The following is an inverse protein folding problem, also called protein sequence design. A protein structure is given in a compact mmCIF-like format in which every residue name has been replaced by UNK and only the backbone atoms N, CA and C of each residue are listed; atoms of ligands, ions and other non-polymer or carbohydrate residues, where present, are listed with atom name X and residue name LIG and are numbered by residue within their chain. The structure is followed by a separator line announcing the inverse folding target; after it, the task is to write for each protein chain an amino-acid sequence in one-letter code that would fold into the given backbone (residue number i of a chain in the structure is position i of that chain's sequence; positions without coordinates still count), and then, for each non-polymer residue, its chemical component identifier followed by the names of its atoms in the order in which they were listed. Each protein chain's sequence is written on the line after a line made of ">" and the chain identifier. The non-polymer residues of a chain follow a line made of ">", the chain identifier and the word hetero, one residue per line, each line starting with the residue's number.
data_IF_536414322192
#
_entry.id   IF_536414322192
#
_cell.length_a   1.000
_cell.length_b   1.000
_cell.length_c   1.000
_cell.angle_alpha   90.00
_cell.angle_beta   90.00
_cell.angle_gamma   90.00
#
_symmetry.space_group_name_H-M   'P 1'
#
loop_
_entity.id
_entity.type
_entity.pdbx_description
1 polymer ?
#
# COMPACT_ATOMS: atom_id res chain seq x y z
N UNK A 1 14.71 -50.02 23.22
CA UNK A 1 13.25 -49.81 23.08
C UNK A 1 13.26 -48.66 23.63
N UNK A 2 13.90 -47.86 24.48
CA UNK A 2 13.99 -46.74 25.11
C UNK A 2 14.08 -45.73 24.48
N UNK A 3 15.70 -45.62 23.65
CA UNK A 3 16.34 -44.77 22.81
C UNK A 3 15.19 -44.38 21.66
N UNK A 4 14.43 -45.18 21.22
CA UNK A 4 13.11 -44.93 20.04
C UNK A 4 12.15 -44.65 20.46
N UNK A 5 11.69 -44.46 22.27
CA UNK A 5 10.57 -43.64 22.44
C UNK A 5 10.67 -42.16 23.26
N UNK A 6 12.16 -41.86 23.62
CA UNK A 6 12.75 -40.94 23.82
C UNK A 6 12.93 -40.28 22.38
N UNK A 7 13.42 -40.01 21.35
CA UNK A 7 13.31 -39.39 19.75
C UNK A 7 12.02 -39.34 18.96
N UNK A 8 11.55 -39.98 19.68
CA UNK A 8 9.42 -39.49 19.50
C UNK A 8 8.96 -38.90 20.23
N UNK A 9 9.55 -38.62 21.22
CA UNK A 9 8.66 -37.68 22.32
C UNK A 9 9.96 -36.26 22.10
N UNK A 10 10.81 -36.22 21.67
CA UNK A 10 11.71 -35.18 21.03
C UNK A 10 10.89 -34.29 19.99
N UNK A 11 10.88 -35.48 18.60
CA UNK A 11 10.36 -34.90 17.48
C UNK A 11 8.60 -34.40 17.60
N UNK A 12 7.95 -35.13 18.76
CA UNK A 12 6.61 -34.78 19.00
C UNK A 12 6.74 -32.75 19.24
N UNK A 13 7.35 -32.69 20.21
CA UNK A 13 7.75 -31.26 20.71
C UNK A 13 8.65 -30.47 19.79
N UNK A 14 9.34 -31.02 19.48
CA UNK A 14 9.92 -29.74 17.84
C UNK A 14 8.84 -29.72 17.27
N UNK A 15 8.17 -31.03 16.84
CA UNK A 15 7.16 -30.41 15.63
C UNK A 15 5.73 -29.65 15.99
N UNK A 16 5.68 -29.68 17.60
CA UNK A 16 4.66 -28.56 18.16
C UNK A 16 5.09 -27.28 18.58
N UNK A 17 5.98 -27.51 18.54
CA UNK A 17 7.30 -25.84 18.77
C UNK A 17 7.02 -24.84 18.00
N UNK A 18 7.35 -25.75 16.59
CA UNK A 18 7.46 -25.56 15.47
C UNK A 18 5.81 -24.75 14.62
N UNK A 19 4.88 -25.81 15.07
CA UNK A 19 3.35 -25.46 14.91
C UNK A 19 3.14 -24.21 15.65
N UNK A 20 3.44 -23.85 16.88
CA UNK A 20 3.25 -23.06 17.48
C UNK A 20 4.02 -21.70 16.68
N UNK A 21 4.99 -22.11 16.67
CA UNK A 21 5.61 -20.33 15.84
C UNK A 21 5.16 -20.05 14.75
N UNK A 22 5.08 -20.87 13.79
CA UNK A 22 4.02 -21.12 12.49
C UNK A 22 2.82 -19.87 12.82
N UNK A 23 1.91 -20.72 13.59
CA UNK A 23 0.62 -20.00 14.05
C UNK A 23 1.01 -18.36 14.41
N UNK A 24 1.95 -18.56 15.22
CA UNK A 24 2.18 -16.97 15.70
C UNK A 24 2.59 -15.86 14.89
N UNK A 25 3.90 -16.69 14.06
CA UNK A 25 3.76 -15.87 12.96
C UNK A 25 2.52 -15.13 11.77
N UNK A 26 1.73 -16.44 11.75
CA UNK A 26 0.61 -16.26 10.80
C UNK A 26 -0.31 -15.44 11.30
N UNK A 27 -0.80 -14.99 12.61
CA UNK A 27 -1.66 -14.35 13.76
C UNK A 27 -0.87 -12.95 13.97
N UNK A 28 0.26 -13.16 14.00
CA UNK A 28 1.24 -11.56 14.10
C UNK A 28 1.43 -10.74 12.48
N UNK A 29 1.18 -11.46 11.47
CA UNK A 29 0.75 -10.80 10.33
C UNK A 29 0.03 -10.70 9.91
N UNK A 30 -1.10 -11.08 10.08
CA UNK A 30 -2.34 -11.28 9.67
C UNK A 30 -3.10 -9.91 10.79
N UNK A 31 -2.94 -9.87 12.07
CA UNK A 31 -3.30 -8.74 13.07
C UNK A 31 -2.29 -7.62 12.94
N UNK A 32 -0.87 -7.54 12.06
CA UNK A 32 -0.35 -6.21 11.51
C UNK A 32 -0.69 -5.36 10.41
N UNK A 33 -0.91 -6.07 9.71
CA UNK A 33 -2.02 -5.83 8.67
C UNK A 33 -3.65 -5.26 8.84
N UNK A 34 -4.15 -5.89 9.76
CA UNK A 34 -5.37 -5.64 9.68
C UNK A 34 -5.53 -4.17 10.99
N UNK A 35 -4.52 -3.52 11.96
CA UNK A 35 -4.09 -2.94 12.74
C UNK A 35 -4.13 -1.57 12.02
N UNK A 36 -4.91 -0.21 12.39
CA UNK A 36 -4.55 0.93 11.85
C UNK A 36 -3.16 1.77 12.53
N UNK A 37 -2.22 1.33 13.07
CA UNK A 37 -1.32 1.20 13.61
C UNK A 37 0.28 0.95 12.87
N UNK A 38 1.42 1.79 12.36
CA UNK A 38 2.49 1.73 11.65
C UNK A 38 2.07 1.93 9.97
N UNK A 39 3.37 1.54 9.73
CA UNK A 39 3.56 2.00 8.13
C UNK A 39 2.68 1.43 7.16
N UNK A 40 2.30 1.20 6.28
CA UNK A 40 0.75 -0.08 5.77
C UNK A 40 1.61 0.37 3.99
N UNK A 41 2.21 -0.75 3.63
CA UNK A 41 2.44 -0.95 2.05
C UNK A 41 1.42 -0.51 1.22
N UNK A 42 1.84 0.20 0.62
CA UNK A 42 0.92 0.72 -0.77
C UNK A 42 1.20 -0.21 -2.24
N UNK A 43 0.12 0.00 -2.93
CA UNK A 43 0.04 -0.51 -4.31
C UNK A 43 0.75 0.60 -4.81
N UNK A 44 1.86 0.03 -5.38
CA UNK A 44 2.47 1.19 -6.56
C UNK A 44 1.86 0.78 -8.35
N UNK A 45 1.52 2.31 -9.52
CA UNK A 45 1.53 2.21 -10.06
C UNK A 45 2.14 3.50 -10.38
N UNK A 46 2.78 3.03 -12.06
CA UNK A 46 3.04 3.90 -13.13
C UNK A 46 2.24 4.21 -14.28
N UNK A 47 1.71 5.27 -14.64
CA UNK A 47 1.00 6.04 -15.34
C UNK A 47 1.15 7.77 -15.72
N UNK A 48 0.04 7.74 -16.00
CA UNK A 48 -0.34 9.33 -16.72
C UNK A 48 -0.96 10.12 -15.52
N UNK A 49 -1.29 11.05 -15.19
CA UNK A 49 -1.56 12.59 -14.33
C UNK A 49 -1.83 13.57 -14.90
N UNK A 50 -2.68 13.80 -15.06
CA UNK A 50 -3.28 15.16 -15.29
C UNK A 50 -3.76 16.30 -14.66
N UNK A 51 -3.58 17.57 -14.53
CA UNK A 51 -4.27 18.16 -13.36
C UNK A 51 -5.43 18.76 -14.27
N UNK A 52 -6.57 18.41 -13.82
CA UNK A 52 -7.80 18.62 -14.25
C UNK A 52 -8.13 20.12 -13.69
N UNK A 53 -7.92 20.78 -12.27
CA UNK A 53 -8.50 21.80 -11.77
C UNK A 53 -7.39 22.50 -10.97
N UNK A 54 -6.85 23.86 -11.08
CA UNK A 54 -5.32 24.22 -10.42
C UNK A 54 -5.96 24.56 -8.97
N UNK A 55 -7.22 25.27 -8.96
CA UNK A 55 -7.85 25.85 -7.77
C UNK A 55 -8.16 24.51 -6.66
N UNK A 56 -8.97 23.46 -6.82
CA UNK A 56 -8.45 22.56 -5.83
C UNK A 56 -7.95 20.98 -6.02
N UNK A 57 -6.86 21.73 -6.77
CA UNK A 57 -5.72 20.34 -6.97
C UNK A 57 -6.16 19.15 -7.56
N UNK A 58 -7.75 19.20 -8.29
CA UNK A 58 -8.19 17.84 -8.74
C UNK A 58 -7.28 17.53 -9.70
N UNK A 59 -6.67 16.13 -9.70
CA UNK A 59 -6.02 15.21 -10.78
C UNK A 59 -6.45 14.19 -10.73
N UNK A 60 -6.29 13.91 -12.71
CA UNK A 60 -6.69 12.02 -13.04
C UNK A 60 -5.28 11.56 -13.02
N UNK A 61 -5.60 10.47 -12.73
CA UNK A 61 -4.52 9.17 -12.83
C UNK A 61 -4.87 8.03 -13.64
N UNK A 62 -4.25 8.08 -15.14
CA UNK A 62 -4.54 7.02 -15.76
C UNK A 62 -3.14 5.94 -15.92
N UNK A 63 -3.49 4.63 -15.62
CA UNK A 63 -2.13 3.28 -15.99
C UNK A 63 -3.00 2.42 -16.65
N UNK A 64 -2.20 1.83 -17.62
CA UNK A 64 -2.81 0.08 -17.76
C UNK A 64 -2.95 -0.94 -17.05
N UNK A 65 -2.38 -0.86 -15.85
CA UNK A 65 -2.21 -2.02 -14.53
C UNK A 65 -3.08 -1.54 -13.69
N UNK A 66 -3.44 -0.49 -13.24
CA UNK A 66 -4.04 0.12 -12.25
C UNK A 66 -5.42 1.12 -12.58
N UNK A 67 -6.43 0.78 -11.91
CA UNK A 67 -7.99 1.66 -12.24
C UNK A 67 -7.63 3.31 -12.42
N UNK A 68 -8.05 3.68 -13.32
CA UNK A 68 -8.40 5.35 -13.15
C UNK A 68 -8.70 5.72 -12.08
N UNK A 69 -8.45 6.63 -11.54
CA UNK A 69 -8.30 7.63 -10.27
C UNK A 69 -8.61 8.65 -10.34
N UNK A 70 -9.78 9.59 -10.06
CA UNK A 70 -9.42 11.27 -9.26
C UNK A 70 -9.39 11.33 -8.17
N UNK A 71 -7.85 12.49 -7.86
CA UNK A 71 -8.21 12.48 -6.64
C UNK A 71 -8.19 14.34 -6.26
N UNK A 72 -8.69 14.51 -5.28
CA UNK A 72 -8.86 16.51 -4.78
C UNK A 72 -8.09 16.10 -3.58
N UNK A 73 -7.47 17.64 -3.66
CA UNK A 73 -7.29 18.09 -2.37
C UNK A 73 -5.20 17.94 -1.95
N UNK A 74 -5.39 17.91 -1.04
CA UNK A 74 -3.37 17.76 -0.56
C UNK A 74 -2.70 16.26 -0.82
N UNK A 75 -2.17 15.83 -1.92
CA UNK A 75 -1.13 14.79 -1.92
C UNK A 75 0.05 14.96 -2.03
N UNK A 76 1.02 14.00 -0.88
CA UNK A 76 2.29 13.77 -0.15
C UNK A 76 2.82 13.58 -1.64
N UNK A 77 4.11 14.39 -1.63
CA UNK A 77 4.52 14.36 -3.19
C UNK A 77 6.36 14.02 -2.73
N UNK A 78 6.78 13.90 -3.21
CA UNK A 78 8.27 13.96 -4.19
C UNK A 78 8.88 14.26 -5.50
N UNK A 79 9.53 14.94 -5.60
CA UNK A 79 10.35 15.65 -6.63
C UNK A 79 11.31 15.34 -6.81
N UNK A 80 12.05 16.27 -7.79
CA UNK A 80 13.99 16.22 -7.95
C UNK A 80 14.07 17.26 -7.19
N UNK A 81 13.01 17.98 -7.07
CA UNK A 81 13.11 19.34 -6.31
C UNK A 81 13.07 19.55 -4.58
N UNK A 82 12.46 18.29 -4.11
CA UNK A 82 12.22 17.70 -2.64
C UNK A 82 10.88 17.09 -2.63
N UNK A 83 10.53 17.15 -1.15
CA UNK A 83 9.32 16.52 -1.00
C UNK A 83 8.53 17.52 -0.08
N UNK A 84 7.30 17.53 -0.22
CA UNK A 84 6.14 18.26 0.54
C UNK A 84 4.54 17.98 0.20
N UNK A 85 3.41 18.17 0.71
CA UNK A 85 2.18 17.57 1.29
C UNK A 85 1.49 19.36 0.10
N UNK A 86 0.49 18.38 -0.61
CA UNK A 86 -0.20 19.58 -1.70
C UNK A 86 -0.44 19.42 -3.31
N UNK A 87 0.30 20.36 -3.86
CA UNK A 87 0.18 20.21 -5.32
C UNK A 87 1.70 20.00 -5.84
N UNK A 88 2.15 19.01 -6.41
CA UNK A 88 2.79 18.43 -7.03
C UNK A 88 3.84 19.77 -7.91
N UNK A 89 5.04 20.36 -7.75
CA UNK A 89 5.56 21.08 -8.59
C UNK A 89 5.30 20.84 -10.38
N UNK A 90 5.43 19.27 -10.50
CA UNK A 90 5.43 18.55 -11.51
C UNK A 90 4.16 18.99 -11.99
N UNK A 91 3.02 18.97 -11.53
CA UNK A 91 1.82 19.23 -12.35
C UNK A 91 1.15 20.78 -12.92
N UNK A 92 1.07 21.24 -14.13
CA UNK A 92 0.48 22.31 -14.37
C UNK A 92 -0.91 21.63 -15.57
N UNK A 93 -1.85 22.93 -14.79
CA UNK A 93 -3.42 22.77 -15.91
C UNK A 93 -2.79 22.25 -17.88
N UNK A 94 -3.65 21.37 -18.39
CA UNK A 94 -3.64 21.00 -19.20
C UNK A 94 -2.36 20.25 -20.02
N UNK A 95 -1.19 19.89 -18.99
CA UNK A 95 -0.55 19.14 -19.07
C UNK A 95 -0.31 17.66 -18.59
N UNK A 96 -0.04 16.70 -19.25
CA UNK A 96 0.04 14.88 -18.99
C UNK A 96 1.87 14.60 -18.87
N UNK A 97 1.89 14.50 -17.55
CA UNK A 97 3.29 13.81 -16.99
C UNK A 97 3.18 11.94 -16.51
N UNK A 98 4.33 11.34 -17.07
CA UNK A 98 4.27 10.16 -16.40
C UNK A 98 4.36 10.60 -14.89
N UNK A 99 4.33 9.43 -13.85
CA UNK A 99 3.86 9.94 -12.21
C UNK A 99 4.30 8.18 -11.83
N UNK A 100 4.28 7.93 -10.96
CA UNK A 100 4.67 6.74 -9.61
C UNK A 100 3.65 6.71 -8.61
N UNK A 101 2.20 6.43 -8.49
CA UNK A 101 1.92 7.02 -7.30
C UNK A 101 1.71 6.09 -6.21
N UNK A 102 1.46 5.83 -4.78
CA UNK A 102 1.28 4.64 -3.72
C UNK A 102 -0.35 4.88 -3.50
N UNK A 103 -1.05 3.80 -3.90
CA UNK A 103 -2.55 3.92 -3.98
C UNK A 103 -3.08 2.36 -2.65
N UNK A 104 -4.22 2.62 -2.37
CA UNK A 104 -4.53 1.71 -1.58
C UNK A 104 -6.66 1.71 -1.50
N UNK A 105 -7.04 0.39 -1.31
CA UNK A 105 -8.45 0.35 -1.31
C UNK A 105 -9.01 0.59 -0.52
N UNK A 106 -9.77 1.23 -0.12
CA UNK A 106 -10.53 1.45 1.47
C UNK A 106 -11.98 0.86 1.46
N UNK A 107 -12.30 0.25 2.22
CA UNK A 107 -13.69 -0.66 2.20
C UNK A 107 -14.67 0.71 2.53
N UNK A 108 -15.32 0.68 1.86
CA UNK A 108 -16.98 1.40 2.18
C UNK A 108 -17.22 1.03 3.17
N UNK A 109 -18.13 1.71 3.90
CA UNK A 109 -19.22 1.53 5.37
C UNK A 109 -20.41 0.16 4.21
N UNK A 110 -20.76 0.60 3.03
CA UNK A 110 -21.70 -0.28 2.45
C UNK A 110 -21.06 -1.48 1.72
N UNK A 111 -19.75 -1.92 2.16
CA UNK A 111 -19.31 -3.19 1.80
C UNK A 111 -18.56 -2.53 0.55
N UNK A 112 -18.82 -1.77 -0.56
CA UNK A 112 -18.20 -1.08 -1.66
C UNK A 112 -16.45 -1.11 -1.23
N UNK A 113 -15.47 -0.97 -2.20
CA UNK A 113 -14.35 -0.27 -2.04
C UNK A 113 -13.76 0.66 -3.37
N UNK A 114 -13.05 1.38 -3.04
CA UNK A 114 -12.63 2.95 -3.51
C UNK A 114 -11.24 2.53 -3.74
N UNK A 115 -10.52 3.22 -4.59
CA UNK A 115 -8.87 3.26 -4.81
C UNK A 115 -8.70 4.73 -4.03
N UNK A 116 -7.71 5.04 -3.41
CA UNK A 116 -7.47 6.34 -2.52
C UNK A 116 -5.83 6.07 -2.96
N UNK A 117 -5.28 7.00 -3.67
CA UNK A 117 -4.03 7.59 -3.85
C UNK A 117 -3.26 8.37 -2.49
N UNK A 118 -2.58 8.17 -1.88
CA UNK A 118 -1.99 8.31 -1.31
C UNK A 118 -0.57 9.47 -1.05
N UNK A 119 0.19 9.02 -2.11
CA UNK A 119 1.79 9.74 -2.62
C UNK A 119 1.75 9.74 -3.88
N UNK A 120 2.65 10.64 -4.41
CA UNK A 120 2.72 10.92 -5.70
C UNK A 120 4.29 10.87 -6.22
N UNK A 121 4.77 10.23 -6.88
CA UNK A 121 6.41 10.82 -6.91
C UNK A 121 6.59 11.51 -8.70
N UNK A 122 6.58 12.38 -8.66
CA UNK A 122 7.12 13.41 -9.98
C UNK A 122 8.33 13.00 -10.70
N UNK A 123 8.21 12.50 -12.15
CA UNK A 123 9.22 12.23 -12.51
C UNK A 123 10.51 12.84 -12.54
#
# INVERSE_FOLDING_TARGET
>A
MIQNMLKRRVETRLVTLLGLVLVALVLGGYVGNHLAWGSKTLTVAKGRVHLLNADTGLISFASHDAPTMTVSGSISWTAASGEGDGRPPCLRLGQSIEAEIGYTWVREPGGGRHPVIAWMRCP
#
